data_IF_134800746073
#
_entry.id   IF_134800746073
#
_cell.length_a   1.000
_cell.length_b   1.000
_cell.length_c   1.000
_cell.angle_alpha   90.00
_cell.angle_beta   90.00
_cell.angle_gamma   90.00
#
_symmetry.space_group_name_H-M   'P 1'
#
loop_
_entity.id
_entity.type
_entity.pdbx_description
1 polymer ?
#
# COMPACT_ATOMS: atom_id res chain seq x y z
N UNK A 1 -28.61 44.54 -4.48
CA UNK A 1 -29.07 43.87 -4.06
C UNK A 1 -28.31 42.14 -4.66
N UNK A 2 -27.42 41.56 -3.57
CA UNK A 2 -26.58 40.30 -4.31
C UNK A 2 -27.29 39.49 -4.09
N UNK A 3 -27.33 38.64 -5.70
CA UNK A 3 -27.62 36.90 -5.58
C UNK A 3 -26.62 36.32 -5.89
N UNK A 4 -26.67 35.23 -4.93
CA UNK A 4 -25.57 34.60 -4.34
C UNK A 4 -25.00 33.53 -5.68
N UNK A 5 -23.47 33.62 -5.64
CA UNK A 5 -22.99 32.34 -6.01
C UNK A 5 -23.02 31.29 -5.22
N UNK A 6 -24.06 30.44 -5.30
CA UNK A 6 -24.17 28.97 -4.37
C UNK A 6 -22.99 28.03 -5.40
N UNK A 7 -21.62 28.08 -4.87
CA UNK A 7 -20.96 26.95 -4.96
C UNK A 7 -21.49 25.71 -4.57
N UNK A 8 -21.93 24.73 -5.12
CA UNK A 8 -22.52 23.65 -4.42
C UNK A 8 -21.21 22.24 -4.82
N UNK A 9 -20.90 21.73 -3.82
CA UNK A 9 -19.91 21.26 -3.80
C UNK A 9 -19.88 19.66 -4.78
N UNK A 10 -19.03 19.90 -5.77
CA UNK A 10 -18.74 18.79 -7.04
C UNK A 10 -18.75 17.39 -6.40
N UNK A 11 -19.27 16.93 -5.93
CA UNK A 11 -19.20 15.29 -5.63
C UNK A 11 -18.99 14.96 -6.95
N UNK A 12 -18.69 14.23 -7.29
CA UNK A 12 -18.21 13.28 -9.15
C UNK A 12 -19.15 12.82 -9.51
N UNK A 13 -19.86 13.83 -10.61
CA UNK A 13 -21.07 12.98 -11.37
C UNK A 13 -20.49 12.60 -12.15
N UNK A 14 -20.60 11.63 -12.30
CA UNK A 14 -20.14 10.40 -13.62
C UNK A 14 -21.26 10.42 -14.79
N UNK A 15 -20.97 10.50 -15.68
CA UNK A 15 -22.17 10.20 -16.98
C UNK A 15 -21.75 9.04 -17.47
N UNK A 16 -22.22 8.18 -17.43
CA UNK A 16 -22.30 6.66 -18.75
C UNK A 16 -23.44 6.59 -19.39
N UNK A 17 -23.44 5.46 -20.35
CA UNK A 17 -23.87 5.72 -21.31
C UNK A 17 -25.63 4.68 -20.83
N UNK A 18 -26.55 4.70 -21.15
CA UNK A 18 -27.50 4.46 -20.83
C UNK A 18 -28.28 2.82 -21.92
N UNK A 19 -29.34 2.08 -21.24
CA UNK A 19 -29.71 1.27 -21.90
C UNK A 19 -30.06 1.14 -23.51
N UNK A 20 -30.42 2.28 -23.79
CA UNK A 20 -30.66 2.96 -25.19
C UNK A 20 -29.63 4.12 -25.77
N UNK A 21 -29.49 3.02 -26.93
CA UNK A 21 -28.48 3.64 -27.81
C UNK A 21 -28.31 5.07 -28.55
N UNK A 22 -27.80 5.39 -27.81
CA UNK A 22 -27.50 7.11 -27.95
C UNK A 22 -27.60 7.98 -27.00
N UNK A 23 -28.09 7.67 -25.47
CA UNK A 23 -28.80 8.66 -24.40
C UNK A 23 -27.74 7.88 -23.65
N UNK A 24 -27.66 8.97 -22.65
CA UNK A 24 -26.64 9.25 -21.50
C UNK A 24 -26.83 9.46 -20.49
N UNK A 25 -26.84 8.64 -19.10
CA UNK A 25 -27.31 9.11 -18.06
C UNK A 25 -26.32 9.33 -17.00
N UNK A 26 -26.89 10.04 -15.85
CA UNK A 26 -26.27 10.48 -14.75
C UNK A 26 -25.88 9.75 -13.90
N UNK A 27 -25.09 9.14 -13.43
CA UNK A 27 -24.92 8.49 -12.25
C UNK A 27 -25.29 8.85 -11.16
N UNK A 28 -26.00 8.94 -10.29
CA UNK A 28 -26.33 9.38 -8.47
C UNK A 28 -25.90 8.38 -7.73
N UNK A 29 -25.05 8.25 -6.98
CA UNK A 29 -24.24 7.69 -5.74
C UNK A 29 -25.15 8.11 -4.22
N UNK A 30 -26.21 7.69 -4.53
CA UNK A 30 -26.70 8.30 -3.08
C UNK A 30 -27.19 7.12 -2.14
N UNK A 31 -26.36 5.94 -2.33
CA UNK A 31 -26.00 4.61 -1.45
C UNK A 31 -25.82 3.30 -2.42
N UNK A 32 -25.36 2.26 -1.53
CA UNK A 32 -24.72 1.50 -1.95
C UNK A 32 -25.11 0.37 -2.93
N UNK A 33 -26.41 0.22 -2.66
CA UNK A 33 -27.79 -0.37 -3.51
C UNK A 33 -28.32 -0.32 -4.70
N UNK A 34 -28.90 1.44 -4.40
CA UNK A 34 -29.43 1.85 -5.56
C UNK A 34 -28.82 2.65 -6.37
N UNK A 35 -28.36 2.82 -7.68
CA UNK A 35 -27.43 3.76 -8.32
C UNK A 35 -28.78 4.13 -9.37
N UNK A 36 -29.34 5.53 -8.87
CA UNK A 36 -30.58 6.27 -9.34
C UNK A 36 -30.19 6.25 -10.92
N UNK A 37 -30.06 5.79 -11.93
CA UNK A 37 -29.55 6.67 -13.53
C UNK A 37 -30.70 7.77 -13.88
N UNK A 38 -30.03 8.51 -13.69
CA UNK A 38 -31.09 10.18 -14.15
C UNK A 38 -30.93 10.38 -15.81
N UNK A 39 -31.77 10.40 -16.93
CA UNK A 39 -31.43 10.68 -18.06
C UNK A 39 -31.21 11.87 -18.26
N UNK A 40 -30.18 12.21 -18.93
CA UNK A 40 -29.47 13.74 -19.34
C UNK A 40 -30.35 14.13 -20.63
N UNK A 41 -30.48 15.12 -20.65
CA UNK A 41 -30.63 15.75 -22.04
C UNK A 41 -29.56 16.33 -22.57
N UNK A 42 -29.55 16.36 -23.70
CA UNK A 42 -28.92 16.34 -24.89
C UNK A 42 -27.94 17.54 -24.56
N UNK A 43 -28.60 18.65 -23.97
CA UNK A 43 -28.08 20.21 -23.47
C UNK A 43 -27.23 19.70 -22.20
N UNK A 44 -27.94 19.12 -21.45
CA UNK A 44 -26.62 18.63 -19.81
C UNK A 44 -25.72 17.84 -20.42
N UNK A 45 -25.66 17.22 -21.27
CA UNK A 45 -24.96 16.32 -21.98
C UNK A 45 -23.82 17.14 -22.32
N UNK A 46 -24.12 18.16 -23.10
CA UNK A 46 -23.24 19.35 -24.19
C UNK A 46 -22.63 20.15 -23.07
N UNK A 47 -23.34 20.18 -22.13
CA UNK A 47 -22.64 21.31 -20.91
C UNK A 47 -21.25 20.51 -20.25
N UNK A 48 -21.69 18.91 -19.60
CA UNK A 48 -20.84 18.10 -18.93
C UNK A 48 -19.84 18.25 -19.83
N UNK A 49 -19.76 17.57 -21.65
CA UNK A 49 -18.72 17.45 -22.30
C UNK A 49 -17.75 18.58 -22.77
N UNK A 50 -18.10 19.78 -22.64
CA UNK A 50 -17.49 21.31 -22.97
C UNK A 50 -16.98 21.30 -21.50
N UNK A 51 -17.40 21.28 -20.44
CA UNK A 51 -17.00 21.34 -19.26
C UNK A 51 -15.80 20.38 -18.97
N UNK A 52 -15.63 19.04 -19.01
CA UNK A 52 -14.90 18.07 -19.54
C UNK A 52 -13.75 18.07 -20.52
N UNK A 53 -14.12 18.69 -21.40
CA UNK A 53 -12.81 19.03 -21.92
C UNK A 53 -12.35 20.10 -22.13
N UNK A 54 -12.94 21.11 -21.36
CA UNK A 54 -11.92 22.34 -21.08
C UNK A 54 -11.28 21.90 -19.88
N UNK A 55 -11.86 20.91 -18.71
CA UNK A 55 -10.91 20.44 -17.43
C UNK A 55 -9.27 19.90 -18.37
N UNK A 56 -9.63 18.70 -19.02
CA UNK A 56 -8.69 18.27 -19.80
C UNK A 56 -7.57 19.22 -20.62
N UNK A 57 -8.25 20.09 -21.19
CA UNK A 57 -7.51 21.31 -21.72
C UNK A 57 -6.05 22.18 -20.74
N UNK A 58 -7.37 22.22 -19.46
CA UNK A 58 -6.27 23.25 -18.25
C UNK A 58 -5.30 22.32 -17.53
N UNK A 59 -5.37 20.88 -17.64
CA UNK A 59 -4.75 19.72 -17.02
C UNK A 59 -3.32 19.61 -17.89
N UNK A 60 -3.19 19.91 -19.17
CA UNK A 60 -2.34 20.00 -19.79
C UNK A 60 -1.44 20.56 -19.74
N UNK A 61 -2.22 22.11 -19.49
CA UNK A 61 -1.33 23.27 -19.22
C UNK A 61 -0.85 23.40 -18.29
N UNK A 62 -1.51 22.98 -17.42
CA UNK A 62 -0.84 23.09 -15.66
C UNK A 62 0.29 22.12 -15.39
N UNK A 63 0.28 20.93 -16.43
CA UNK A 63 1.24 19.80 -16.52
C UNK A 63 2.82 20.80 -17.38
N UNK A 64 2.38 20.93 -18.14
CA UNK A 64 3.30 21.69 -19.13
C UNK A 64 4.59 22.96 -18.33
N UNK A 65 3.25 23.80 -17.65
CA UNK A 65 4.01 24.45 -16.61
C UNK A 65 5.28 24.21 -15.42
N UNK A 66 4.13 23.23 -14.39
CA UNK A 66 4.31 21.85 -13.59
C UNK A 66 6.30 21.28 -14.16
N UNK A 67 6.22 20.98 -15.34
CA UNK A 67 7.40 20.29 -15.95
C UNK A 67 8.34 21.43 -16.07
N UNK A 68 7.93 22.68 -16.92
CA UNK A 68 9.26 23.69 -16.96
C UNK A 68 9.79 24.11 -15.35
N UNK A 69 8.98 24.12 -14.56
CA UNK A 69 9.20 24.11 -12.82
C UNK A 69 10.24 23.32 -12.93
N UNK A 70 9.87 22.10 -12.65
CA UNK A 70 10.59 20.41 -12.32
C UNK A 70 12.13 20.73 -12.95
N UNK A 71 12.29 21.10 -14.38
CA UNK A 71 13.14 21.17 -14.83
C UNK A 71 14.44 22.34 -14.20
N UNK A 72 13.51 23.06 -14.25
CA UNK A 72 14.52 24.59 -13.39
C UNK A 72 15.19 24.01 -12.24
N UNK A 73 14.12 23.52 -11.27
CA UNK A 73 14.65 23.09 -9.59
C UNK A 73 15.50 22.03 -9.67
N UNK A 74 15.42 20.85 -10.55
CA UNK A 74 16.07 20.22 -11.16
C UNK A 74 17.53 20.57 -11.31
N UNK A 75 17.55 21.58 -12.54
CA UNK A 75 19.03 21.86 -12.96
C UNK A 75 19.43 22.89 -11.52
N UNK A 76 18.70 23.96 -10.72
CA UNK A 76 18.77 24.68 -9.57
C UNK A 76 19.53 23.11 -8.62
N UNK A 77 19.25 21.96 -8.42
CA UNK A 77 19.25 21.50 -7.18
C UNK A 77 18.60 21.40 -6.04
N UNK A 78 17.49 21.97 -6.09
CA UNK A 78 16.32 22.56 -5.48
C UNK A 78 15.38 21.03 -5.04
N UNK A 79 16.04 19.97 -4.79
CA UNK A 79 15.18 18.30 -4.65
C UNK A 79 13.57 18.60 -3.89
N UNK A 80 13.63 19.70 -3.13
CA UNK A 80 12.21 19.59 -2.25
C UNK A 80 11.23 20.62 -3.11
N UNK A 81 11.58 21.24 -3.98
CA UNK A 81 11.00 21.93 -4.95
C UNK A 81 10.53 21.07 -6.41
N UNK A 82 11.65 20.42 -7.08
CA UNK A 82 11.46 19.33 -7.87
C UNK A 82 10.40 18.67 -7.66
N UNK A 83 10.58 18.01 -6.38
CA UNK A 83 9.54 17.24 -5.76
C UNK A 83 8.08 17.35 -5.70
N UNK A 84 8.09 18.59 -4.83
CA UNK A 84 7.09 19.19 -5.10
C UNK A 84 6.35 19.26 -6.64
N UNK A 85 6.86 20.03 -7.33
CA UNK A 85 6.67 19.80 -8.60
C UNK A 85 5.76 18.51 -9.42
N UNK A 86 6.92 17.60 -9.18
CA UNK A 86 6.49 15.86 -9.59
C UNK A 86 5.53 15.26 -8.85
N UNK A 87 5.01 16.16 -7.56
CA UNK A 87 3.99 15.49 -6.89
C UNK A 87 2.78 16.13 -7.82
N UNK A 88 2.39 17.40 -7.87
CA UNK A 88 1.10 18.26 -8.31
C UNK A 88 1.30 17.81 -9.77
N UNK A 89 2.39 17.63 -10.55
CA UNK A 89 2.04 17.26 -11.80
C UNK A 89 1.99 15.59 -12.08
N UNK A 90 2.19 14.72 -11.29
CA UNK A 90 1.40 13.04 -11.15
C UNK A 90 0.21 13.32 -10.60
N UNK A 91 -0.61 14.33 -9.66
CA UNK A 91 -1.68 14.60 -9.20
C UNK A 91 -2.89 14.64 -10.60
N UNK A 92 -2.06 15.53 -11.44
CA UNK A 92 -2.67 15.70 -12.49
C UNK A 92 -2.69 14.64 -13.84
N UNK A 93 -1.56 13.96 -13.58
CA UNK A 93 -1.61 13.03 -14.60
C UNK A 93 -2.89 11.58 -14.39
N UNK A 94 -3.12 11.56 -12.69
CA UNK A 94 -3.50 11.09 -11.90
C UNK A 94 -4.89 11.21 -12.58
N UNK A 95 -5.42 12.11 -12.52
CA UNK A 95 -7.10 12.80 -12.79
C UNK A 95 -7.00 12.73 -14.27
N UNK A 96 -6.63 12.51 -15.30
CA UNK A 96 -6.17 12.53 -16.45
C UNK A 96 -6.48 10.87 -17.20
N UNK A 97 -5.89 9.87 -15.75
CA UNK A 97 -6.44 8.40 -16.53
C UNK A 97 -4.83 7.87 -16.21
N UNK A 98 -3.66 8.70 -16.42
CA UNK A 98 -2.52 8.48 -17.49
C UNK A 98 -1.58 7.93 -16.09
N UNK A 99 -2.16 6.74 -15.59
CA UNK A 99 -1.43 6.21 -14.82
C UNK A 99 -0.08 5.97 -14.67
N UNK A 100 0.53 5.45 -15.63
CA UNK A 100 2.09 5.15 -15.88
C UNK A 100 2.88 6.53 -16.00
N UNK A 101 2.13 7.30 -16.39
CA UNK A 101 3.11 8.98 -16.04
C UNK A 101 2.84 9.42 -14.98
N UNK A 102 1.61 8.92 -13.92
CA UNK A 102 1.37 9.75 -12.81
C UNK A 102 2.24 9.20 -11.70
N UNK A 103 2.61 7.22 -11.69
CA UNK A 103 3.80 6.52 -11.15
C UNK A 103 4.81 7.04 -11.31
N UNK A 104 5.43 7.14 -12.59
CA UNK A 104 6.58 7.80 -12.73
C UNK A 104 6.99 8.74 -11.67
N UNK A 105 6.58 10.05 -11.89
CA UNK A 105 6.58 11.17 -11.03
C UNK A 105 6.12 11.00 -9.62
N UNK A 106 5.18 10.20 -9.13
CA UNK A 106 5.22 9.81 -7.50
C UNK A 106 6.14 9.30 -7.38
N UNK A 107 6.85 8.19 -8.13
CA UNK A 107 8.31 7.66 -7.61
C UNK A 107 9.26 8.39 -7.52
N UNK A 108 9.40 9.60 -8.23
CA UNK A 108 10.20 10.49 -7.86
C UNK A 108 10.19 10.98 -6.62
N UNK A 109 8.85 11.41 -6.43
CA UNK A 109 9.04 12.66 -5.12
C UNK A 109 8.95 11.55 -4.01
N UNK A 110 8.10 10.65 -3.68
CA UNK A 110 8.29 9.50 -2.78
C UNK A 110 9.48 9.04 -2.47
N UNK A 111 10.65 8.73 -3.41
CA UNK A 111 11.88 8.67 -2.96
C UNK A 111 12.49 9.48 -1.53
N UNK A 112 12.32 10.71 -1.67
CA UNK A 112 12.25 12.19 -1.08
C UNK A 112 11.95 12.01 -0.01
N UNK A 113 10.55 11.93 -0.04
CA UNK A 113 9.86 11.44 1.43
C UNK A 113 10.36 11.14 2.19
N UNK A 114 10.61 9.49 1.73
CA UNK A 114 11.04 8.72 2.84
C UNK A 114 12.67 8.57 3.39
N UNK A 115 13.49 9.39 2.44
CA UNK A 115 14.87 9.69 3.06
C UNK A 115 15.12 10.71 3.84
N UNK A 116 14.03 12.09 3.41
CA UNK A 116 13.89 13.22 4.44
C UNK A 116 13.08 12.79 5.84
N UNK A 117 11.91 11.94 5.83
CA UNK A 117 11.32 11.46 6.85
C UNK A 117 9.83 12.19 6.62
N UNK A 118 9.64 12.69 5.88
CA UNK A 118 8.19 13.47 5.95
C UNK A 118 7.10 12.72 6.13
N UNK A 119 6.55 12.27 6.63
CA UNK A 119 5.40 11.01 7.42
C UNK A 119 3.99 11.90 6.56
N UNK A 120 3.76 13.49 6.51
CA UNK A 120 2.51 13.46 6.37
C UNK A 120 2.37 13.59 4.33
N UNK A 121 3.66 14.18 3.93
CA UNK A 121 3.74 14.06 2.18
C UNK A 121 3.85 12.66 2.14
N UNK A 122 4.93 11.84 2.65
CA UNK A 122 4.20 10.40 2.28
C UNK A 122 3.01 9.70 2.22
N UNK A 123 2.35 10.13 3.18
CA UNK A 123 0.77 9.35 3.48
C UNK A 123 -0.15 9.51 2.12
N UNK A 124 0.21 11.22 1.67
CA UNK A 124 -0.71 11.43 0.81
C UNK A 124 -0.07 10.74 -0.59
N UNK A 125 1.20 10.81 -1.11
CA UNK A 125 1.77 9.90 -2.24
C UNK A 125 1.37 8.49 -2.15
N UNK A 126 1.50 7.88 -1.11
CA UNK A 126 1.36 6.46 -0.82
C UNK A 126 -0.10 5.82 -1.19
N UNK A 127 -0.99 6.86 -0.78
CA UNK A 127 -2.19 6.84 -1.16
C UNK A 127 -2.73 7.02 -2.70
N UNK A 128 -2.23 7.73 -3.59
CA UNK A 128 -2.25 7.67 -4.95
C UNK A 128 -1.19 6.34 -5.71
N UNK A 129 -0.33 6.39 -4.89
CA UNK A 129 0.13 5.29 -5.62
C UNK A 129 0.12 3.96 -5.42
N UNK A 130 -0.88 3.79 -4.19
CA UNK A 130 -1.75 2.68 -4.04
C UNK A 130 -2.78 2.54 -5.16
N UNK A 131 -3.55 3.33 -5.24
CA UNK A 131 -4.48 3.61 -5.94
C UNK A 131 -3.88 2.71 -7.66
N UNK A 132 -3.15 3.92 -7.97
CA UNK A 132 -2.56 3.44 -9.58
C UNK A 132 -2.16 2.44 -9.36
N UNK A 133 -1.39 1.11 -8.32
CA UNK A 133 -1.61 -0.07 -8.03
C UNK A 133 -2.53 -0.98 -8.49
N UNK A 134 -3.61 -0.29 -7.63
CA UNK A 134 -5.20 -1.24 -8.01
C UNK A 134 -5.57 -1.29 -9.43
N UNK A 135 -5.35 0.08 -9.86
CA UNK A 135 -5.99 0.87 -11.49
C UNK A 135 -4.95 -0.36 -12.41
N UNK A 136 -3.55 -0.45 -12.48
CA UNK A 136 -2.98 -1.46 -12.97
C UNK A 136 -2.85 -2.88 -12.83
N UNK A 137 -3.76 -2.98 -11.61
CA UNK A 137 -3.73 -4.57 -11.32
C UNK A 137 -1.93 -5.08 -11.00
N UNK A 138 -1.74 -4.15 -10.57
CA UNK A 138 -0.23 -4.92 -9.46
C UNK A 138 -0.51 -5.14 -7.95
N UNK A 139 -0.74 -6.54 -7.75
CA UNK A 139 -0.88 -6.91 -6.49
C UNK A 139 -0.01 -6.71 -5.29
N UNK A 140 1.39 -6.75 -6.36
CA UNK A 140 2.93 -6.94 -5.46
C UNK A 140 2.54 -5.23 -4.51
N UNK A 141 2.93 -4.43 -5.46
CA UNK A 141 2.66 -2.56 -5.42
C UNK A 141 1.76 -2.45 -4.30
N UNK A 142 0.50 -2.79 -4.90
CA UNK A 142 -0.46 -2.65 -3.75
C UNK A 142 -0.42 -3.23 -2.51
N UNK A 143 0.11 -3.96 -2.35
CA UNK A 143 0.38 -4.56 -0.97
C UNK A 143 1.24 -4.04 -0.29
N UNK A 144 2.39 -3.68 -0.88
CA UNK A 144 3.81 -3.04 -0.68
C UNK A 144 3.62 -1.55 0.09
N UNK A 145 2.74 -0.63 -0.63
CA UNK A 145 2.36 0.58 -0.36
C UNK A 145 1.30 0.72 0.89
N UNK A 146 0.29 -0.34 1.16
CA UNK A 146 -0.76 -0.66 1.82
C UNK A 146 0.10 -0.71 2.70
N UNK A 147 1.00 -1.66 3.10
CA UNK A 147 1.53 -2.24 4.32
C UNK A 147 2.28 -0.50 4.77
N UNK A 148 3.55 -0.25 3.84
CA UNK A 148 4.04 0.65 4.56
C UNK A 148 3.16 1.94 4.90
N UNK A 149 1.72 2.20 4.15
CA UNK A 149 1.42 2.70 4.79
C UNK A 149 0.46 2.99 6.12
N UNK A 150 0.05 2.20 6.63
CA UNK A 150 -0.17 1.26 7.65
C UNK A 150 0.53 1.66 8.98
N UNK A 151 2.07 1.31 8.23
CA UNK A 151 2.67 1.26 9.37
C UNK A 151 4.04 2.59 9.63
N UNK A 152 3.49 3.90 9.09
CA UNK A 152 3.40 5.19 9.11
C UNK A 152 3.28 5.66 10.85
N UNK A 153 4.62 6.37 10.89
CA UNK A 153 4.07 7.02 12.24
C UNK A 153 3.37 7.65 12.39
N UNK A 154 2.22 7.75 13.68
CA UNK A 154 0.82 8.85 14.00
C UNK A 154 1.52 10.03 14.75
N UNK A 155 1.36 11.19 13.45
CA UNK A 155 1.37 12.39 14.39
C UNK A 155 0.03 12.61 14.87
N UNK A 156 0.70 12.88 16.16
CA UNK A 156 -0.62 13.27 17.37
C UNK A 156 -0.26 14.63 17.31
N UNK A 157 -0.21 15.64 16.55
CA UNK A 157 -0.49 16.73 16.04
C UNK A 157 -0.87 16.71 14.76
N UNK A 158 -2.06 16.93 14.02
CA UNK A 158 -2.89 17.68 13.40
C UNK A 158 -4.39 17.47 13.15
N UNK A 159 -5.66 17.69 13.91
CA UNK A 159 -6.44 18.10 13.19
C UNK A 159 -7.29 19.43 12.50
N UNK A 160 -5.47 19.72 11.89
CA UNK A 160 -5.67 20.87 11.30
C UNK A 160 -5.94 20.61 9.74
N UNK A 161 -7.48 20.54 10.07
CA UNK A 161 -8.13 20.93 8.48
C UNK A 161 -7.23 20.31 7.04
N UNK A 162 -7.94 19.06 7.11
CA UNK A 162 -7.39 18.79 5.47
C UNK A 162 -8.43 18.64 4.86
N UNK A 163 -8.95 19.93 4.12
CA UNK A 163 -9.51 20.09 3.02
C UNK A 163 -10.02 19.16 2.06
N UNK A 164 -8.43 18.56 1.32
CA UNK A 164 -8.65 17.51 0.37
C UNK A 164 -7.47 16.71 1.04
N UNK A 165 -8.26 15.73 1.15
CA UNK A 165 -7.72 14.12 1.45
C UNK A 165 -7.35 13.31 -0.03
N UNK A 166 -5.74 13.12 0.29
CA UNK A 166 -5.99 11.91 -1.59
C UNK A 166 -6.62 11.05 -0.93
N UNK A 167 -7.22 9.89 -2.01
CA UNK A 167 -7.45 9.13 -2.15
C UNK A 167 -7.88 8.11 -1.12
N UNK A 168 -6.42 8.47 -0.14
CA UNK A 168 -6.80 7.27 0.78
C UNK A 168 -6.96 7.75 2.10
N UNK A 169 -8.14 9.32 2.08
CA UNK A 169 -8.00 9.67 2.97
C UNK A 169 -7.32 9.91 4.36
N UNK A 170 -7.99 10.51 5.65
CA UNK A 170 -6.73 11.21 6.43
C UNK A 170 -6.26 10.32 7.05
N UNK A 171 -4.63 10.31 7.58
CA UNK A 171 -3.75 9.34 8.37
C UNK A 171 -4.21 9.46 9.83
N UNK A 172 -5.39 8.47 10.15
CA UNK A 172 -6.21 8.18 11.17
C UNK A 172 -5.50 7.00 11.34
N UNK A 173 -5.83 6.57 13.03
CA UNK A 173 -5.29 5.21 13.31
C UNK A 173 -6.24 4.35 12.40
N UNK A 174 -8.01 4.75 12.96
CA UNK A 174 -8.58 3.52 11.80
C UNK A 174 -8.25 3.77 10.74
N UNK A 175 -8.09 4.68 10.04
CA UNK A 175 -7.60 4.19 8.64
C UNK A 175 -6.79 3.22 8.29
N UNK A 176 -5.33 3.17 8.93
CA UNK A 176 -4.19 2.18 8.84
C UNK A 176 -5.02 0.94 9.03
N UNK A 177 -5.47 1.12 10.33
CA UNK A 177 -6.13 -0.34 10.57
C UNK A 177 -7.15 -1.30 9.72
N UNK A 178 -7.74 -0.32 8.92
CA UNK A 178 -8.59 -0.60 7.75
C UNK A 178 -8.04 -1.28 6.32
N UNK A 179 -6.57 0.04 6.34
CA UNK A 179 -6.02 -0.42 5.04
C UNK A 179 -5.13 -2.19 5.53
N UNK A 180 -4.70 -2.00 6.61
CA UNK A 180 -4.07 -3.37 7.30
C UNK A 180 -5.09 -4.65 6.74
N UNK A 181 -5.96 -4.48 7.31
CA UNK A 181 -7.61 -5.64 7.27
C UNK A 181 -7.86 -5.89 5.71
N UNK A 182 -7.68 -4.85 4.72
CA UNK A 182 -8.17 -4.94 3.68
C UNK A 182 -6.85 -5.66 2.93
N UNK A 183 -5.67 -5.28 3.28
CA UNK A 183 -4.54 -6.39 2.67
C UNK A 183 -4.51 -7.77 3.03
N UNK A 184 -4.60 -7.86 4.41
CA UNK A 184 -4.62 -9.15 5.01
C UNK A 184 -6.07 -10.09 4.50
N UNK A 185 -7.44 -9.35 4.42
CA UNK A 185 -8.44 -10.07 3.71
C UNK A 185 -8.29 -10.03 2.30
N UNK A 186 -6.86 -9.96 1.54
CA UNK A 186 -6.72 -9.65 0.16
C UNK A 186 -5.93 -11.69 -0.15
N UNK A 187 -5.56 -11.08 1.20
CA UNK A 187 -4.12 -12.37 1.30
C UNK A 187 -4.84 -13.94 1.60
N UNK A 188 -5.52 -13.99 2.63
CA UNK A 188 -6.31 -14.82 3.03
C UNK A 188 -7.21 -15.17 2.21
N UNK A 189 -7.90 -16.21 1.49
CA UNK A 189 -8.52 -16.82 1.01
C UNK A 189 -9.94 -16.52 1.24
N UNK A 190 -10.56 -15.77 2.09
CA UNK A 190 -11.54 -15.69 2.63
C UNK A 190 -12.31 -14.20 2.27
N UNK A 191 -12.40 -14.05 0.56
CA UNK A 191 -12.78 -13.09 0.00
C UNK A 191 -14.51 -12.74 0.07
N UNK A 192 -15.00 -12.19 0.71
CA UNK A 192 -16.17 -11.53 1.26
C UNK A 192 -16.46 -10.43 0.91
N UNK A 193 -15.32 -9.30 0.73
CA UNK A 193 -15.42 -7.93 0.47
C UNK A 193 -16.79 -8.21 -1.14
N UNK A 194 -17.08 -6.91 -1.36
CA UNK A 194 -18.01 -6.56 -2.22
C UNK A 194 -17.28 -6.25 -3.48
N UNK A 195 -17.34 -6.90 -4.47
CA UNK A 195 -15.96 -6.96 -5.75
C UNK A 195 -16.60 -6.02 -6.39
N UNK A 196 -16.20 -4.99 -6.60
CA UNK A 196 -15.94 -3.94 -7.72
C UNK A 196 -14.79 -4.42 -9.11
N UNK A 197 -15.27 -4.46 -10.56
CA UNK A 197 -14.34 -5.92 -11.57
C UNK A 197 -12.57 -5.15 -11.23
N UNK A 198 -12.26 -4.39 -10.49
CA UNK A 198 -11.08 -3.90 -10.38
C UNK A 198 -10.33 -4.77 -9.47
N UNK A 199 -11.23 -4.84 -8.38
CA UNK A 199 -10.91 -5.86 -7.59
C UNK A 199 -10.75 -7.67 -7.70
N UNK A 200 -10.92 -7.96 -9.39
CA UNK A 200 -10.51 -9.02 -9.56
C UNK A 200 -9.03 -9.43 -10.34
N UNK A 201 -8.69 -8.53 -10.16
CA UNK A 201 -7.53 -8.25 -11.19
C UNK A 201 -6.08 -8.40 -9.43
N UNK A 202 -6.86 -8.24 -8.25
CA UNK A 202 -5.90 -8.07 -7.39
C UNK A 202 -6.06 -9.47 -6.35
N UNK A 203 -6.47 -10.52 -7.08
CA UNK A 203 -6.69 -11.82 -6.15
C UNK A 203 -5.48 -12.82 -6.31
N UNK A 204 -5.12 -13.16 -5.49
CA UNK A 204 -3.93 -14.19 -5.34
C UNK A 204 -4.74 -15.28 -5.33
N UNK A 205 -3.68 -16.11 -7.08
CA UNK A 205 -4.28 -17.30 -7.15
C UNK A 205 -3.77 -18.55 -6.42
N UNK A 206 -4.58 -19.15 -6.10
CA UNK A 206 -3.50 -20.36 -5.26
C UNK A 206 -2.06 -20.99 -5.91
N UNK A 207 -2.20 -20.69 -6.78
CA UNK A 207 -1.18 -21.36 -8.11
C UNK A 207 0.31 -20.22 -7.74
N UNK A 208 0.31 -19.80 -7.40
CA UNK A 208 1.34 -18.71 -7.41
C UNK A 208 1.32 -17.35 -5.52
N UNK A 209 1.77 -18.01 -4.73
CA UNK A 209 2.07 -17.02 -3.87
C UNK A 209 2.28 -15.99 -3.66
N UNK A 210 2.19 -14.69 -2.78
CA UNK A 210 2.36 -13.29 -2.81
C UNK A 210 3.99 -13.47 -2.19
N UNK A 211 5.09 -13.25 -2.53
CA UNK A 211 6.34 -13.18 -2.08
C UNK A 211 6.68 -11.58 -2.05
N UNK A 212 7.18 -11.43 -1.37
CA UNK A 212 7.14 -9.95 -0.76
C UNK A 212 9.03 -9.97 0.36
N UNK A 213 9.69 -8.89 -0.57
CA UNK A 213 11.06 -9.22 0.02
C UNK A 213 11.56 -7.45 0.77
N UNK A 214 11.85 -8.08 2.22
CA UNK A 214 12.28 -6.63 3.18
C UNK A 214 14.08 -6.70 3.22
N UNK A 215 14.82 -6.44 2.28
CA UNK A 215 15.85 -5.93 2.15
C UNK A 215 16.07 -4.49 3.11
N UNK A 216 18.00 -4.29 3.13
CA UNK A 216 18.24 -2.87 3.36
C UNK A 216 17.52 -1.77 2.79
N UNK A 217 17.22 -1.82 1.09
CA UNK A 217 16.87 -0.53 0.94
C UNK A 217 15.24 -0.68 0.52
N UNK A 218 14.50 -1.66 0.79
CA UNK A 218 13.12 -1.91 0.93
C UNK A 218 12.37 -0.52 1.91
N UNK A 219 11.50 -0.15 1.22
CA UNK A 219 10.54 0.16 2.03
C UNK A 219 9.73 -0.14 3.18
N UNK A 220 9.81 -1.26 3.19
CA UNK A 220 9.21 -2.21 3.73
C UNK A 220 9.59 -2.67 5.41
N UNK A 221 10.61 -2.43 5.41
CA UNK A 221 11.79 -2.26 6.84
C UNK A 221 10.91 -1.06 7.55
N UNK A 222 10.33 -0.10 7.36
CA UNK A 222 8.89 0.77 8.15
C UNK A 222 7.60 -0.52 8.81
N UNK A 223 7.73 -1.48 8.11
CA UNK A 223 6.24 -2.56 8.70
C UNK A 223 7.20 -3.39 9.35
N UNK A 224 7.96 -4.11 9.32
CA UNK A 224 8.60 -5.22 10.03
C UNK A 224 10.26 -5.06 10.23
N UNK A 225 10.87 -5.36 11.27
CA UNK A 225 11.85 -5.35 11.57
C UNK A 225 12.55 -6.84 12.20
N UNK A 226 13.33 -7.39 11.73
CA UNK A 226 14.46 -8.28 11.86
C UNK A 226 15.52 -8.25 12.51
N UNK A 227 15.73 -8.78 13.55
CA UNK A 227 17.23 -8.92 14.12
C UNK A 227 17.50 -10.09 14.83
N UNK A 228 18.91 -10.29 14.12
CA UNK A 228 19.14 -11.87 14.91
C UNK A 228 20.56 -11.87 15.32
N UNK A 229 20.92 -12.07 16.96
CA UNK A 229 22.02 -12.34 17.76
C UNK A 229 22.71 -13.57 18.17
N UNK A 230 23.71 -13.82 18.21
CA UNK A 230 24.14 -15.07 18.29
C UNK A 230 25.34 -14.22 19.98
N UNK A 231 24.97 -15.63 20.62
CA UNK A 231 24.84 -15.58 22.11
C UNK A 231 26.40 -15.50 22.48
N UNK A 232 26.95 -16.29 21.01
CA UNK A 232 28.66 -16.41 21.19
C UNK A 232 28.95 -16.10 19.71
N UNK A 233 30.22 -15.65 20.22
CA UNK A 233 31.61 -14.98 19.48
C UNK A 233 32.06 -15.88 18.64
N UNK A 234 32.06 -17.42 19.44
CA UNK A 234 33.05 -17.93 18.80
C UNK A 234 32.34 -19.61 18.98
N UNK A 235 31.65 -20.54 17.94
CA UNK A 235 31.31 -21.75 18.34
C UNK A 235 32.58 -22.81 18.56
N UNK A 236 32.42 -23.60 19.64
CA UNK A 236 33.48 -24.80 19.42
C UNK A 236 32.48 -25.79 19.14
N UNK A 237 33.32 -26.66 18.52
CA UNK A 237 32.90 -28.20 17.65
C UNK A 237 32.11 -28.73 18.60
N UNK A 238 31.06 -29.19 18.41
CA UNK A 238 29.90 -30.01 19.24
C UNK A 238 29.28 -29.30 20.76
N UNK A 239 29.53 -28.27 20.56
CA UNK A 239 28.57 -27.14 21.47
C UNK A 239 27.58 -26.36 21.01
N UNK A 240 26.63 -26.74 21.00
CA UNK A 240 25.46 -25.62 20.53
C UNK A 240 25.96 -24.30 20.75
N UNK A 241 25.40 -23.42 20.17
CA UNK A 241 25.22 -22.51 20.21
C UNK A 241 23.99 -21.64 20.40
N UNK A 242 23.79 -20.25 20.83
CA UNK A 242 22.10 -20.08 20.68
C UNK A 242 22.27 -18.89 20.09
N UNK A 243 20.95 -18.99 19.30
CA UNK A 243 20.82 -17.12 18.47
C UNK A 243 19.25 -17.25 19.70
N UNK A 244 19.12 -15.74 19.62
CA UNK A 244 17.92 -15.12 19.40
C UNK A 244 17.59 -14.37 18.16
N UNK A 245 16.55 -14.74 17.71
CA UNK A 245 15.77 -14.04 16.83
C UNK A 245 14.61 -12.79 16.94
N UNK A 246 14.58 -11.73 16.88
CA UNK A 246 13.94 -11.12 17.50
C UNK A 246 13.16 -10.25 16.56
N UNK A 247 11.97 -10.09 16.49
CA UNK A 247 11.07 -9.85 15.41
C UNK A 247 10.55 -8.80 15.98
N UNK A 248 9.81 -7.46 15.52
CA UNK A 248 9.20 -6.00 15.67
C UNK A 248 8.12 -5.64 14.15
N UNK A 249 6.99 -5.33 14.97
CA UNK A 249 6.30 -5.32 13.60
C UNK A 249 5.41 -3.37 13.78
N UNK A 250 5.30 -2.79 13.21
CA UNK A 250 4.67 -1.28 12.93
C UNK A 250 3.15 -1.23 12.81
N UNK A 251 3.02 -2.51 12.45
CA UNK A 251 1.25 -2.30 12.16
C UNK A 251 0.46 -2.07 12.78
N UNK A 252 -0.92 -1.32 12.69
CA UNK A 252 -1.76 -1.13 13.97
C UNK A 252 -2.70 -2.06 14.27
N UNK A 253 -2.37 -3.47 13.68
CA UNK A 253 -3.34 -4.21 14.10
C UNK A 253 -2.41 -6.01 14.34
N UNK A 254 -2.44 -6.89 15.45
CA UNK A 254 -1.90 -8.17 15.19
C UNK A 254 -1.17 -8.60 13.86
N UNK A 255 -0.52 -8.77 13.92
CA UNK A 255 0.23 -9.88 12.79
C UNK A 255 0.70 -11.29 13.30
N UNK A 256 -0.28 -12.15 12.64
CA UNK A 256 0.28 -13.81 12.88
C UNK A 256 0.82 -14.19 11.67
N UNK A 257 1.84 -14.92 12.63
CA UNK A 257 2.63 -16.05 11.55
C UNK A 257 2.75 -17.32 11.58
N UNK A 258 2.87 -18.38 10.74
CA UNK A 258 2.16 -19.46 10.89
C UNK A 258 3.54 -20.26 10.78
N UNK A 259 4.28 -19.46 10.14
CA UNK A 259 6.00 -20.25 10.61
C UNK A 259 7.01 -19.43 9.86
N UNK A 260 8.02 -19.34 10.45
CA UNK A 260 9.22 -18.48 10.08
C UNK A 260 10.69 -19.41 9.87
N UNK A 261 11.10 -19.39 8.97
CA UNK A 261 12.08 -20.18 8.79
C UNK A 261 13.14 -19.56 8.90
N UNK A 262 14.40 -19.84 9.35
CA UNK A 262 15.87 -19.75 9.39
C UNK A 262 16.74 -19.88 8.99
N UNK A 263 16.90 -19.41 8.04
CA UNK A 263 18.02 -19.87 6.86
C UNK A 263 19.29 -19.26 7.31
N UNK A 264 20.50 -20.65 7.35
CA UNK A 264 21.86 -20.41 7.26
C UNK A 264 22.48 -21.08 5.84
N UNK A 265 24.09 -20.27 6.20
CA UNK A 265 24.86 -20.62 4.80
C UNK A 265 24.70 -22.05 4.79
N UNK A 266 24.72 -22.59 5.51
CA UNK A 266 25.20 -24.40 6.17
C UNK A 266 23.57 -24.71 6.61
N UNK A 267 23.12 -26.14 5.46
CA UNK A 267 21.60 -26.01 5.25
C UNK A 267 21.45 -26.86 6.37
N UNK A 268 22.46 -27.68 7.11
CA UNK A 268 22.06 -28.47 8.02
C UNK A 268 21.88 -27.57 9.56
N UNK A 269 22.49 -26.78 9.55
CA UNK A 269 22.06 -25.46 10.80
C UNK A 269 20.45 -24.65 10.72
N UNK A 270 20.11 -24.96 9.06
CA UNK A 270 19.07 -24.57 9.27
C UNK A 270 17.52 -25.12 10.34
N UNK A 271 16.40 -24.41 10.45
CA UNK A 271 15.39 -24.86 10.76
C UNK A 271 14.19 -24.01 11.21
N UNK A 272 12.94 -24.49 11.00
CA UNK A 272 11.47 -23.55 11.01
C UNK A 272 11.19 -23.72 12.42
N UNK A 273 10.35 -22.32 12.60
CA UNK A 273 9.98 -22.14 14.16
C UNK A 273 8.07 -22.01 13.56
N UNK A 274 7.15 -23.30 14.33
CA UNK A 274 6.01 -23.08 13.48
C UNK A 274 5.01 -23.00 15.15
N UNK A 275 4.17 -22.17 14.78
CA UNK A 275 3.27 -21.39 15.75
C UNK A 275 2.26 -23.05 15.80
N UNK A 276 2.17 -22.91 17.39
CA UNK A 276 1.48 -24.18 18.10
C UNK A 276 0.20 -23.74 17.72
N UNK A 277 -0.75 -22.79 17.98
CA UNK A 277 -1.71 -22.59 18.01
C UNK A 277 -2.13 -22.89 16.53
N UNK A 278 -1.72 -22.84 15.64
CA UNK A 278 -2.57 -22.94 14.46
C UNK A 278 -2.28 -25.10 14.07
N UNK A 279 -3.48 -25.18 13.71
CA UNK A 279 -3.41 -26.34 12.64
C UNK A 279 -2.75 -26.49 11.69
N UNK A 280 -2.10 -27.72 11.51
CA UNK A 280 -1.03 -27.94 10.59
C UNK A 280 -2.03 -27.93 8.98
N UNK A 281 -1.74 -26.37 8.47
CA UNK A 281 -2.51 -26.82 6.99
C UNK A 281 -1.73 -27.83 6.25
N UNK A 282 -2.79 -28.92 5.74
CA UNK A 282 -2.64 -30.09 5.03
C UNK A 282 -2.05 -29.80 3.06
N UNK A 283 -0.99 -28.69 3.10
CA UNK A 283 -0.41 -27.96 1.66
C UNK A 283 0.94 -28.26 1.51
N UNK A 284 2.11 -28.33 2.93
CA UNK A 284 3.41 -28.61 2.47
C UNK A 284 3.57 -30.25 2.97
N UNK A 285 3.14 -31.31 3.35
CA UNK A 285 3.81 -32.43 3.49
C UNK A 285 4.08 -32.95 2.22
N UNK A 286 5.50 -31.96 1.39
CA UNK A 286 5.98 -32.89 0.43
C UNK A 286 7.77 -32.28 0.47
N UNK A 287 8.40 -32.86 1.33
CA UNK A 287 9.28 -33.62 0.86
C UNK A 287 10.22 -34.29 2.47
N UNK A 288 10.11 -35.64 2.40
CA UNK A 288 11.30 -35.97 3.45
C UNK A 288 12.75 -35.46 2.73
N UNK A 289 13.35 -34.50 3.72
CA UNK A 289 14.93 -34.41 3.86
C UNK A 289 14.93 -33.42 5.15
N UNK A 290 15.45 -33.97 6.82
CA UNK A 290 16.27 -33.69 7.71
C UNK A 290 15.78 -32.01 7.86
N UNK A 291 15.03 -31.11 7.85
CA UNK A 291 15.00 -29.78 8.42
C UNK A 291 13.89 -29.93 9.84
N UNK A 292 14.89 -29.16 10.53
CA UNK A 292 14.34 -29.36 12.41
C UNK A 292 13.21 -28.34 12.27
N UNK A 293 12.07 -28.99 12.98
CA UNK A 293 11.51 -28.05 13.60
C UNK A 293 11.10 -27.73 14.74
N UNK A 294 11.36 -26.70 15.11
CA UNK A 294 11.29 -26.07 16.49
C UNK A 294 9.55 -25.34 16.64
N UNK A 295 8.68 -25.61 17.53
CA UNK A 295 7.70 -24.76 17.80
C UNK A 295 7.65 -23.87 19.00
N UNK A 296 6.57 -22.48 18.63
CA UNK A 296 6.45 -21.70 19.70
C UNK A 296 4.62 -21.47 19.92
N UNK A 297 4.65 -21.24 21.54
CA UNK A 297 3.43 -21.20 22.14
C UNK A 297 2.50 -20.01 21.12
N UNK A 298 3.03 -18.57 20.89
CA UNK A 298 2.28 -17.86 19.86
C UNK A 298 3.55 -17.27 18.83
N UNK A 299 3.00 -17.16 17.76
CA UNK A 299 3.54 -16.22 16.84
C UNK A 299 3.10 -15.46 15.84
N UNK A 300 3.22 -14.00 17.36
CA UNK A 300 2.01 -12.74 16.90
C UNK A 300 3.02 -11.98 17.13
N UNK A 301 3.10 -10.80 16.48
CA UNK A 301 3.58 -9.87 16.83
C UNK A 301 2.17 -8.18 17.08
N UNK A 302 2.87 -7.60 18.24
CA UNK A 302 1.95 -6.96 18.53
C UNK A 302 2.49 -5.74 17.98
N UNK A 303 1.86 -4.54 17.60
CA UNK A 303 2.53 -3.31 17.48
C UNK A 303 3.25 -2.65 18.38
N UNK A 304 4.55 -2.52 17.91
CA UNK A 304 5.42 -1.94 18.48
C UNK A 304 6.17 -2.80 19.67
N UNK A 305 5.68 -3.62 19.48
CA UNK A 305 6.75 -4.95 20.56
C UNK A 305 7.72 -6.05 20.13
N UNK A 306 8.62 -6.20 20.52
CA UNK A 306 9.39 -7.26 20.35
C UNK A 306 9.45 -8.86 20.55
N UNK A 307 8.59 -9.39 19.56
CA UNK A 307 8.58 -11.11 19.70
C UNK A 307 10.72 -11.00 19.53
N UNK A 308 10.49 -12.01 21.06
CA UNK A 308 11.80 -12.69 21.29
C UNK A 308 11.85 -14.17 20.96
N UNK A 309 12.39 -14.54 20.38
CA UNK A 309 12.59 -15.75 20.23
C UNK A 309 13.72 -16.72 20.31
N UNK A 310 13.91 -17.41 20.90
CA UNK A 310 15.71 -18.14 21.79
C UNK A 310 15.96 -19.55 21.53
N UNK A 311 16.75 -20.30 19.91
CA UNK A 311 17.19 -21.32 20.49
C UNK A 311 17.96 -21.77 19.96
N UNK A 312 18.39 -23.17 20.57
CA UNK A 312 20.09 -23.38 20.66
C UNK A 312 19.66 -23.86 18.39
N UNK A 313 21.16 -23.61 18.12
CA UNK A 313 21.45 -23.64 16.81
C UNK A 313 22.73 -25.13 16.81
N UNK A 314 22.35 -26.26 16.72
CA UNK A 314 23.24 -27.33 16.45
C UNK A 314 24.69 -27.08 15.53
N UNK A 315 25.40 -27.36 16.39
CA UNK A 315 27.32 -26.94 15.82
C UNK A 315 27.07 -28.02 14.49
N UNK A 316 27.37 -27.46 13.22
CA UNK A 316 27.57 -28.25 12.00
C UNK A 316 28.88 -29.28 12.52
N UNK A 317 29.43 -30.51 11.94
CA UNK A 317 30.25 -31.05 12.67
C UNK A 317 31.31 -30.31 11.46
#
# INVERSE_FOLDING_TARGET
>A
MSEAFSQGESAGESVIASGYVGQFARLLEQSPDEAVLQPLTDEDFIRYAIAEGKRFQDSFEIIALLKKSYEIYTGLKALRMASYCAFQMAKEYFSLGEIKNAKQYFNYAVSLYRHEGWTTLLWEILGYLRECSRRDGSLKEFVEYSLEMAALPVSSGDSVAYKECGPAGPPSFQKREIIQKEVVGLVAVESGFPSSDVEKNLRITGDSPLHLEIDLVSPLRVVLLASVAFHEQAVKPDTPAKITVSLLSHLPALFEIDALDVQFNQSECNFTIQNSQRTPSAVNSTSQDSYRVESAPALVLSTDKWLRLTYDVKSCR
#
